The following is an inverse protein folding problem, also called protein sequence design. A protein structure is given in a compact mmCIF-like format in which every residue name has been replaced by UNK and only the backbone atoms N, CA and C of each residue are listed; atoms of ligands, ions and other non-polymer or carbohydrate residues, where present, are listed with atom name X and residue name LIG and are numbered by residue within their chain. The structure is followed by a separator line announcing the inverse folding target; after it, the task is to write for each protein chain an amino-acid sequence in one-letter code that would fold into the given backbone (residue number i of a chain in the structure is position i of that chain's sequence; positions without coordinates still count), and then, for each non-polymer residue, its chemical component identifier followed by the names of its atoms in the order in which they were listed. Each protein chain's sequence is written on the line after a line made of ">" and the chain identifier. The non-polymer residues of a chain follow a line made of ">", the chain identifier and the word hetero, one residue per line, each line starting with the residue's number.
data_IF_615144836634
#
_entry.id   IF_615144836634
#
_cell.length_a   1.000
_cell.length_b   1.000
_cell.length_c   1.000
_cell.angle_alpha   90.00
_cell.angle_beta   90.00
_cell.angle_gamma   90.00
#
_symmetry.space_group_name_H-M   'P 1'
#
loop_
_entity.id
_entity.type
_entity.pdbx_description
1 polymer ?
#
# COMPACT_ATOMS: atom_id res chain seq x y z
N UNK A 1 13.30 -24.36 31.26
CA UNK A 1 12.59 -22.90 31.29
C UNK A 1 12.25 -21.49 30.38
N UNK A 2 11.36 -22.02 29.34
CA UNK A 2 10.72 -21.42 28.10
C UNK A 2 11.27 -19.58 28.52
N UNK A 3 12.24 -19.52 27.64
CA UNK A 3 13.08 -17.59 27.80
C UNK A 3 11.67 -16.88 27.69
N UNK A 4 11.40 -15.59 27.85
CA UNK A 4 10.52 -14.45 28.38
C UNK A 4 9.93 -13.97 27.33
N UNK A 5 8.71 -14.14 27.11
CA UNK A 5 7.91 -13.27 25.92
C UNK A 5 8.95 -12.05 25.26
N UNK A 6 9.04 -11.84 24.06
CA UNK A 6 9.17 -10.78 23.65
C UNK A 6 8.74 -9.77 23.00
N UNK A 7 8.20 -8.60 23.96
CA UNK A 7 7.82 -7.72 23.70
C UNK A 7 8.18 -7.13 21.78
N UNK A 8 7.64 -7.56 21.07
CA UNK A 8 8.14 -6.82 19.95
C UNK A 8 7.01 -5.54 19.80
N UNK A 9 7.60 -4.69 20.08
CA UNK A 9 7.20 -3.63 19.56
C UNK A 9 6.94 -3.05 18.13
N UNK A 10 5.81 -2.97 17.80
CA UNK A 10 4.95 -2.57 16.64
C UNK A 10 5.76 -1.01 15.86
N UNK A 11 6.93 -1.55 15.52
CA UNK A 11 7.53 0.02 14.80
C UNK A 11 6.81 0.31 13.77
N UNK A 12 6.51 2.09 13.72
CA UNK A 12 6.20 2.70 12.80
C UNK A 12 6.86 2.27 11.48
N UNK A 13 6.03 1.80 10.22
CA UNK A 13 6.45 2.05 9.02
C UNK A 13 7.04 2.70 8.78
N UNK A 14 8.43 2.90 8.76
CA UNK A 14 8.63 4.71 7.97
C UNK A 14 8.23 4.49 6.78
N UNK A 15 9.11 3.35 6.06
CA UNK A 15 8.15 3.50 4.53
C UNK A 15 6.99 3.75 4.01
N UNK A 16 6.02 3.64 4.91
CA UNK A 16 4.57 3.34 4.81
C UNK A 16 4.02 5.18 5.27
N UNK A 17 4.77 5.73 6.18
CA UNK A 17 4.37 7.00 6.24
C UNK A 17 5.45 7.86 5.40
N UNK A 18 6.60 7.86 4.89
CA UNK A 18 6.97 8.65 3.21
C UNK A 18 6.49 8.82 2.39
N UNK A 19 5.95 7.14 2.11
CA UNK A 19 5.20 6.94 0.93
C UNK A 19 3.69 7.91 0.77
N UNK A 20 3.12 8.12 2.41
CA UNK A 20 1.95 8.69 2.40
C UNK A 20 2.29 10.47 2.39
N UNK A 21 3.28 10.64 3.00
CA UNK A 21 3.92 12.72 2.74
C UNK A 21 4.36 12.63 1.46
N UNK A 22 4.44 12.21 0.35
CA UNK A 22 4.95 12.18 -0.56
C UNK A 22 3.83 12.63 -1.53
N UNK A 23 2.70 11.43 -0.86
CA UNK A 23 1.22 11.60 -1.78
C UNK A 23 0.61 12.67 -1.80
N UNK A 24 1.10 13.21 -0.53
CA UNK A 24 0.67 14.53 -0.02
C UNK A 24 0.99 15.64 -0.43
N UNK A 25 2.65 16.07 -0.40
CA UNK A 25 3.47 16.85 -1.38
C UNK A 25 2.20 17.12 -2.72
N UNK A 26 2.40 15.76 -3.41
CA UNK A 26 1.99 16.37 -4.56
C UNK A 26 0.60 16.68 -4.68
N UNK A 27 -0.50 15.62 -3.95
CA UNK A 27 -1.81 16.46 -3.89
C UNK A 27 -1.88 17.92 -3.03
N UNK A 28 -1.17 18.48 -2.31
CA UNK A 28 -1.42 19.65 -2.29
C UNK A 28 -0.60 20.81 -2.82
N UNK A 29 0.40 20.50 -4.36
CA UNK A 29 0.89 20.99 -5.73
C UNK A 29 -0.25 20.97 -6.67
N UNK A 30 -1.23 20.10 -6.40
CA UNK A 30 -2.62 20.16 -7.30
C UNK A 30 -2.07 18.93 -8.52
N UNK A 31 -1.13 18.21 -8.51
CA UNK A 31 -0.35 17.54 -9.19
C UNK A 31 -1.11 15.85 -9.32
N UNK A 32 -1.32 15.69 -7.95
CA UNK A 32 -2.44 14.46 -7.72
C UNK A 32 -3.47 14.69 -7.42
N UNK A 33 -4.63 14.66 -8.36
CA UNK A 33 -5.81 14.93 -8.21
C UNK A 33 -6.78 13.39 -8.27
N UNK A 34 -6.44 12.43 -7.61
CA UNK A 34 -7.06 10.95 -6.99
C UNK A 34 -5.98 10.28 -7.08
N UNK A 35 -7.09 9.48 -5.68
CA UNK A 35 -6.18 8.10 -5.07
C UNK A 35 -7.03 7.33 -5.05
N UNK A 36 -6.62 5.73 -5.39
CA UNK A 36 -7.58 4.41 -4.79
C UNK A 36 -6.68 3.45 -4.19
N UNK A 37 -6.74 3.30 -3.55
CA UNK A 37 -6.36 2.52 -2.23
C UNK A 37 -6.05 1.39 -1.45
N UNK A 38 -5.44 0.35 -0.78
CA UNK A 38 -5.63 -0.65 -0.10
C UNK A 38 -4.64 -0.47 1.12
N UNK A 39 -5.11 -0.34 2.35
CA UNK A 39 -4.50 0.12 3.13
C UNK A 39 -4.48 -1.62 4.12
N UNK A 40 -3.35 -1.57 4.95
CA UNK A 40 -2.99 -2.94 6.05
C UNK A 40 -3.32 -2.35 7.45
N UNK A 41 -4.20 -2.38 8.26
CA UNK A 41 -3.69 -2.13 10.04
C UNK A 41 -2.81 -3.49 10.47
N UNK A 42 -2.20 -2.80 11.34
CA UNK A 42 -1.42 -3.61 12.06
C UNK A 42 -2.04 -4.71 13.06
N UNK A 43 -3.44 -4.51 13.50
CA UNK A 43 -3.92 -5.13 14.07
C UNK A 43 -4.60 -6.44 13.49
N UNK A 44 -4.41 -6.68 11.88
CA UNK A 44 -4.92 -7.34 11.04
C UNK A 44 -6.65 -6.38 10.92
N UNK A 45 -6.91 -6.92 9.26
CA UNK A 45 -7.79 -5.87 8.49
C UNK A 45 -7.15 -5.33 7.73
N UNK A 46 -8.08 -4.86 6.64
CA UNK A 46 -7.43 -4.00 5.59
C UNK A 46 -8.90 -3.18 5.09
N UNK A 47 -8.54 -1.77 4.66
CA UNK A 47 -9.50 -1.28 3.75
C UNK A 47 -9.22 -0.41 2.50
N UNK A 48 -10.32 -0.48 1.62
CA UNK A 48 -9.86 -0.04 0.00
C UNK A 48 -11.20 1.42 0.07
N UNK A 49 -10.59 1.74 -0.36
CA UNK A 49 -11.66 3.29 -0.61
C UNK A 49 -10.51 4.25 -2.16
N UNK A 50 -11.43 4.92 -2.74
CA UNK A 50 -11.24 6.17 -3.66
C UNK A 50 -11.60 7.55 -3.17
N UNK A 51 -10.63 8.36 -4.00
CA UNK A 51 -11.16 9.94 -3.24
C UNK A 51 -10.53 10.70 -4.49
N UNK A 52 -11.26 11.99 -4.78
CA UNK A 52 -10.82 13.00 -5.69
C UNK A 52 -11.47 12.49 -7.23
N UNK A 53 -11.00 12.04 -8.25
CA UNK A 53 -11.21 11.83 -9.44
C UNK A 53 -11.13 10.45 -9.39
N UNK A 54 -10.16 9.91 -8.97
CA UNK A 54 -10.64 8.50 -8.80
C UNK A 54 -11.89 7.94 -8.03
N UNK A 55 -12.72 8.56 -7.23
CA UNK A 55 -14.27 8.14 -6.98
C UNK A 55 -15.10 9.16 -7.89
N UNK A 56 -14.28 9.49 -8.52
CA UNK A 56 -15.77 10.46 -9.42
C UNK A 56 -15.70 10.02 -10.71
N UNK A 57 -14.72 9.00 -11.22
CA UNK A 57 -14.00 8.04 -12.27
C UNK A 57 -14.13 6.51 -11.69
N UNK A 58 -14.91 5.95 -11.54
CA UNK A 58 -14.56 4.43 -10.96
C UNK A 58 -14.44 3.66 -11.67
N UNK A 59 -14.66 3.83 -13.43
CA UNK A 59 -14.04 2.92 -14.21
C UNK A 59 -12.61 3.07 -14.59
N UNK A 60 -11.78 4.13 -14.54
CA UNK A 60 -10.56 5.05 -14.43
C UNK A 60 -9.76 4.07 -13.36
N UNK A 61 -10.60 4.49 -12.04
CA UNK A 61 -9.54 3.85 -10.90
C UNK A 61 -9.93 2.16 -10.81
N UNK A 62 -10.63 1.65 -11.15
CA UNK A 62 -10.56 -0.01 -11.06
C UNK A 62 -9.48 -0.24 -12.27
N UNK A 63 -9.59 0.65 -13.25
CA UNK A 63 -8.30 -0.06 -14.19
C UNK A 63 -6.70 0.57 -13.21
N UNK A 64 -6.60 1.58 -12.57
CA UNK A 64 -5.31 1.92 -12.20
C UNK A 64 -5.31 0.62 -11.31
N UNK A 65 -6.12 -0.02 -10.36
CA UNK A 65 -6.56 -1.01 -9.17
C UNK A 65 -5.60 -2.03 -9.88
N UNK A 66 -6.15 -2.53 -11.29
CA UNK A 66 -5.77 -3.91 -11.96
C UNK A 66 -4.63 -3.82 -12.13
N UNK A 67 -4.08 -2.54 -12.98
CA UNK A 67 -2.60 -2.04 -13.02
C UNK A 67 -1.69 -2.68 -11.56
N UNK A 68 -2.32 -1.84 -10.81
CA UNK A 68 -1.25 -2.26 -9.15
C UNK A 68 -1.29 -3.88 -8.82
N UNK A 69 -2.21 -4.69 -9.32
CA UNK A 69 -2.67 -5.73 -8.97
C UNK A 69 -1.70 -7.11 -10.02
N UNK A 70 -1.58 -6.33 -11.23
CA UNK A 70 -0.35 -7.13 -11.94
C UNK A 70 0.80 -6.66 -11.67
N UNK A 71 1.30 -5.26 -10.90
CA UNK A 71 2.53 -4.99 -10.53
C UNK A 71 2.62 -6.24 -9.27
N UNK A 72 2.13 -6.20 -8.04
CA UNK A 72 1.82 -6.89 -6.92
C UNK A 72 2.30 -8.49 -7.34
N UNK A 73 1.80 -9.07 -8.40
CA UNK A 73 1.84 -10.26 -9.25
C UNK A 73 3.43 -10.26 -9.32
N UNK A 74 3.80 -9.64 -10.28
CA UNK A 74 5.61 -9.48 -10.65
C UNK A 74 6.37 -9.54 -9.56
N UNK A 75 5.83 -8.57 -8.32
CA UNK A 75 6.90 -8.71 -7.15
C UNK A 75 7.06 -10.30 -6.43
N UNK A 76 5.75 -10.77 -6.67
CA UNK A 76 5.54 -12.09 -5.89
C UNK A 76 6.53 -13.26 -6.99
N UNK A 77 6.63 -12.78 -8.38
CA UNK A 77 7.21 -13.59 -8.42
C UNK A 77 8.62 -13.60 -8.74
N UNK A 78 8.73 -12.14 -8.77
CA UNK A 78 10.62 -12.19 -7.95
C UNK A 78 10.92 -12.40 -7.04
N UNK A 79 10.13 -12.40 -5.85
CA UNK A 79 10.41 -13.01 -4.36
C UNK A 79 10.26 -14.44 -4.62
N UNK A 80 9.33 -15.19 -5.02
CA UNK A 80 9.61 -16.53 -5.25
C UNK A 80 10.71 -16.94 -6.16
N UNK A 81 11.15 -16.48 -7.06
CA UNK A 81 12.54 -16.99 -7.79
C UNK A 81 13.59 -16.88 -6.52
N UNK A 82 13.76 -15.89 -6.01
CA UNK A 82 14.99 -15.89 -5.33
C UNK A 82 15.68 -16.80 -3.95
N UNK A 83 13.82 -17.40 -3.60
CA UNK A 83 13.80 -18.40 -2.63
C UNK A 83 14.37 -19.92 -2.97
N UNK A 84 14.55 -19.93 -4.27
CA UNK A 84 14.93 -21.27 -4.78
C UNK A 84 16.59 -21.52 -5.33
N UNK A 85 17.28 -20.48 -4.79
CA UNK A 85 18.86 -20.31 -4.62
C UNK A 85 19.46 -20.57 -3.77
#
# INVERSE_FOLDING_TARGET
>A
MTGPFRLVTKTISHDTVGALQTLLDEAEKGDLIGIAFAVMYSKGGYITDAAGEAYESPTFARGMVKALDDRLREILRELSSTKVQ
#
